data_IF_074537536667
#
_entry.id   IF_074537536667
#
_cell.length_a   1.000
_cell.length_b   1.000
_cell.length_c   1.000
_cell.angle_alpha   90.00
_cell.angle_beta   90.00
_cell.angle_gamma   90.00
#
_symmetry.space_group_name_H-M   'P 1'
#
loop_
_entity.id
_entity.type
_entity.pdbx_description
1 polymer ?
#
# COMPACT_ATOMS: atom_id res chain seq x y z
N UNK A 1 30.95 36.41 53.29
CA UNK A 1 30.54 35.68 52.57
C UNK A 1 29.35 35.48 52.56
N UNK A 2 28.32 35.05 51.68
CA UNK A 2 28.05 35.48 50.29
C UNK A 2 26.95 36.01 50.43
N UNK A 3 26.67 37.14 49.14
CA UNK A 3 25.37 37.18 48.91
C UNK A 3 25.11 36.73 47.62
N UNK A 4 24.22 35.55 47.28
CA UNK A 4 24.29 34.78 45.93
C UNK A 4 22.77 36.35 45.54
N UNK A 5 23.49 36.95 44.24
CA UNK A 5 22.92 37.54 43.30
C UNK A 5 22.02 36.37 42.58
N UNK A 6 20.84 36.26 42.75
CA UNK A 6 19.39 35.52 42.03
C UNK A 6 19.38 36.40 41.16
N UNK A 7 19.90 35.69 39.77
CA UNK A 7 19.34 36.21 38.56
C UNK A 7 17.73 36.13 38.13
N UNK A 8 16.47 36.72 38.30
CA UNK A 8 15.61 37.28 37.93
C UNK A 8 15.34 37.19 35.99
N UNK A 9 15.18 36.03 36.00
CA UNK A 9 15.04 35.89 34.47
C UNK A 9 13.51 36.84 34.07
N UNK A 10 14.16 37.78 33.14
CA UNK A 10 12.92 38.80 32.84
C UNK A 10 11.79 37.93 31.93
N UNK A 11 10.88 37.99 32.63
CA UNK A 11 9.64 37.59 31.97
C UNK A 11 8.80 39.16 31.07
N UNK A 12 9.32 38.91 29.79
CA UNK A 12 8.39 40.46 28.93
C UNK A 12 7.14 40.38 29.09
N UNK A 13 6.92 41.51 30.07
CA UNK A 13 5.68 41.69 30.04
C UNK A 13 4.92 42.73 28.95
N UNK A 14 5.14 42.86 27.81
CA UNK A 14 4.05 42.92 26.89
C UNK A 14 4.29 41.73 26.04
N UNK A 15 3.38 41.02 25.39
CA UNK A 15 3.74 40.04 24.24
C UNK A 15 3.18 41.27 22.74
N UNK A 16 5.09 40.69 22.34
CA UNK A 16 4.96 41.42 21.09
C UNK A 16 3.88 41.16 19.71
N UNK A 17 2.81 41.91 19.41
CA UNK A 17 2.03 41.96 18.43
C UNK A 17 2.77 40.97 17.43
N UNK A 18 3.78 40.64 17.34
CA UNK A 18 4.23 39.45 16.34
C UNK A 18 3.79 37.91 16.63
N UNK A 19 3.89 37.73 17.84
CA UNK A 19 3.65 36.51 19.13
C UNK A 19 2.11 35.84 18.72
N UNK A 20 1.25 36.85 18.93
CA UNK A 20 -0.05 37.19 18.80
C UNK A 20 0.02 36.81 17.09
N UNK A 21 0.63 37.40 15.95
CA UNK A 21 -0.18 37.17 14.43
C UNK A 21 0.81 35.28 14.49
N UNK A 22 2.21 35.41 15.01
CA UNK A 22 2.60 33.83 14.52
C UNK A 22 1.70 32.66 15.28
N UNK A 23 1.03 33.29 16.68
CA UNK A 23 -0.04 32.33 17.33
C UNK A 23 -0.99 32.10 16.33
N UNK A 24 -1.77 33.42 15.37
CA UNK A 24 -3.11 32.82 14.94
C UNK A 24 -2.96 32.58 13.77
N UNK A 25 -2.15 32.69 13.14
CA UNK A 25 -0.88 32.08 11.88
C UNK A 25 -0.46 30.62 12.53
N UNK A 26 -0.75 29.93 13.40
CA UNK A 26 -0.04 28.42 13.49
C UNK A 26 -1.73 28.28 13.45
N UNK A 27 -2.22 28.44 14.41
CA UNK A 27 -3.65 28.13 14.94
C UNK A 27 -4.48 27.57 13.81
N UNK A 28 -4.71 28.95 12.79
CA UNK A 28 -5.52 28.93 11.30
C UNK A 28 -4.96 27.54 10.67
N UNK A 29 -3.36 27.66 10.51
CA UNK A 29 -2.92 26.10 10.09
C UNK A 29 -3.12 24.72 10.26
N UNK A 30 -3.33 24.94 11.71
CA UNK A 30 -3.73 23.68 12.66
C UNK A 30 -5.10 23.10 12.21
N UNK A 31 -5.80 24.31 12.29
CA UNK A 31 -7.44 24.15 12.30
C UNK A 31 -7.83 23.79 10.80
N UNK A 32 -7.01 24.47 9.86
CA UNK A 32 -7.00 23.84 8.07
C UNK A 32 -6.60 22.31 7.95
N UNK A 33 -5.98 22.17 8.92
CA UNK A 33 -4.96 20.38 8.40
C UNK A 33 -6.37 19.71 9.18
N UNK A 34 -6.81 20.24 10.46
CA UNK A 34 -7.72 19.32 11.14
C UNK A 34 -9.23 19.36 10.37
N UNK A 35 -9.60 20.71 10.10
CA UNK A 35 -10.88 20.50 8.89
C UNK A 35 -10.80 19.17 7.59
N UNK A 36 -9.51 19.57 6.80
CA UNK A 36 -8.93 18.74 6.06
C UNK A 36 -8.93 17.14 5.76
N UNK A 37 -8.31 16.76 7.17
CA UNK A 37 -8.66 15.78 7.62
C UNK A 37 -9.44 15.15 7.49
N UNK A 38 -11.07 16.07 8.53
CA UNK A 38 -12.14 15.83 8.95
C UNK A 38 -12.98 15.40 7.48
N UNK A 39 -12.63 16.23 6.89
CA UNK A 39 -13.44 16.36 5.45
C UNK A 39 -13.02 14.60 4.98
N UNK A 40 -11.64 14.51 4.29
CA UNK A 40 -11.60 13.19 3.89
C UNK A 40 -12.21 12.09 4.36
N UNK A 41 -12.00 12.11 5.67
CA UNK A 41 -12.50 11.14 6.98
C UNK A 41 -14.47 10.71 6.66
N UNK A 42 -14.90 12.10 6.37
CA UNK A 42 -16.35 11.86 5.84
C UNK A 42 -16.47 10.99 4.79
N UNK A 43 -15.80 11.59 3.59
CA UNK A 43 -15.93 11.63 1.90
C UNK A 43 -15.74 10.31 1.78
N UNK A 44 -14.13 10.08 1.83
CA UNK A 44 -13.86 8.97 1.54
C UNK A 44 -14.49 7.58 1.52
N UNK A 45 -15.20 7.02 0.53
CA UNK A 45 -15.94 5.74 0.42
C UNK A 45 -14.83 4.94 0.57
N UNK A 46 -15.04 3.58 0.90
CA UNK A 46 -14.25 2.63 1.05
C UNK A 46 -14.68 1.34 0.17
N UNK A 47 -13.98 1.22 -0.76
CA UNK A 47 -14.63 0.24 -2.51
C UNK A 47 -13.75 -1.19 -2.32
N UNK A 48 -14.62 -1.97 -2.88
CA UNK A 48 -14.00 -3.47 -2.38
C UNK A 48 -12.59 -3.76 -3.66
N UNK A 49 -11.99 -4.27 -3.09
CA UNK A 49 -10.54 -4.33 -3.70
C UNK A 49 -10.74 -5.09 -5.03
N UNK A 50 -10.01 -4.57 -6.11
CA UNK A 50 -9.99 -4.46 -7.44
C UNK A 50 -8.28 -4.93 -8.12
N UNK A 51 -8.38 -6.38 -7.90
CA UNK A 51 -6.98 -6.70 -8.55
C UNK A 51 -6.52 -6.55 -10.00
N UNK A 52 -5.09 -5.93 -10.44
CA UNK A 52 -4.99 -5.94 -11.87
C UNK A 52 -3.42 -7.05 -11.57
N UNK A 53 -3.05 -7.82 -12.12
CA UNK A 53 -2.41 -8.72 -12.34
C UNK A 53 -1.54 -8.77 -13.70
N UNK A 54 0.06 -8.17 -13.46
CA UNK A 54 1.01 -8.19 -14.51
C UNK A 54 2.16 -8.81 -15.00
N UNK A 55 2.53 -9.50 -15.84
CA UNK A 55 4.08 -11.08 -15.65
C UNK A 55 5.02 -10.13 -16.00
N UNK A 56 5.49 -9.68 -15.11
CA UNK A 56 7.12 -8.80 -14.97
C UNK A 56 8.06 -9.45 -15.19
N UNK A 57 8.40 -10.86 -15.76
CA UNK A 57 9.88 -11.65 -16.07
C UNK A 57 9.01 -13.32 -15.96
N UNK A 58 9.93 -14.25 -16.69
CA UNK A 58 10.20 -15.32 -17.56
C UNK A 58 11.52 -15.97 -17.19
N UNK A 59 11.88 -16.91 -16.28
CA UNK A 59 13.10 -17.09 -15.76
C UNK A 59 12.92 -19.16 -15.91
N UNK A 60 13.71 -19.81 -16.29
CA UNK A 60 13.92 -21.17 -16.88
C UNK A 60 15.05 -21.42 -15.61
N UNK A 61 14.65 -22.26 -14.56
CA UNK A 61 15.24 -22.88 -13.75
C UNK A 61 15.39 -24.71 -13.44
N UNK A 62 16.62 -24.65 -12.95
CA UNK A 62 16.69 -26.48 -12.50
C UNK A 62 15.46 -27.44 -12.50
N UNK A 63 14.58 -26.69 -12.02
CA UNK A 63 13.39 -27.59 -11.52
C UNK A 63 11.99 -27.23 -12.20
N UNK A 64 12.37 -26.11 -13.37
CA UNK A 64 10.89 -25.51 -14.10
C UNK A 64 11.39 -24.46 -14.47
N UNK A 65 9.91 -23.15 -14.22
CA UNK A 65 10.24 -21.92 -14.91
C UNK A 65 9.63 -21.33 -13.71
N UNK A 66 9.70 -19.91 -13.59
CA UNK A 66 9.60 -19.33 -12.97
C UNK A 66 8.86 -18.02 -13.48
N UNK A 67 7.89 -17.89 -13.56
CA UNK A 67 6.87 -16.36 -13.69
C UNK A 67 7.26 -14.73 -12.51
N UNK A 68 7.46 -14.45 -12.47
CA UNK A 68 7.68 -13.14 -11.65
C UNK A 68 6.18 -12.46 -12.36
N UNK A 69 5.58 -11.87 -11.44
CA UNK A 69 4.53 -11.19 -12.01
C UNK A 69 4.43 -10.41 -10.41
N UNK A 70 3.19 -8.70 -11.15
CA UNK A 70 3.26 -7.50 -10.02
C UNK A 70 1.55 -8.00 -9.99
N UNK A 71 0.84 -7.66 -8.81
CA UNK A 71 -0.43 -7.26 -8.77
C UNK A 71 -0.60 -6.40 -7.74
N UNK A 72 -1.42 -5.21 -8.11
CA UNK A 72 -1.66 -3.85 -8.34
C UNK A 72 -3.48 -4.03 -7.42
N UNK A 73 -3.47 -3.37 -6.09
CA UNK A 73 -4.60 -3.35 -5.29
C UNK A 73 -5.42 -1.83 -5.89
N UNK A 74 -6.34 -1.59 -7.01
CA UNK A 74 -6.66 -0.35 -7.59
C UNK A 74 -7.84 0.28 -6.45
N UNK A 75 -8.25 -0.37 -5.50
CA UNK A 75 -8.92 0.14 -4.54
C UNK A 75 -8.44 0.45 -3.15
N UNK A 76 -8.97 1.40 -1.89
CA UNK A 76 -8.56 1.83 -1.34
C UNK A 76 -8.82 1.11 0.41
N UNK A 77 -9.30 -0.20 -0.06
CA UNK A 77 -9.55 -0.95 0.68
C UNK A 77 -8.64 -2.64 0.67
N UNK A 78 -8.01 -2.54 1.72
CA UNK A 78 -7.25 -3.84 1.76
C UNK A 78 -7.64 -5.21 1.63
N UNK A 79 -6.65 -6.19 1.01
CA UNK A 79 -7.26 -7.42 0.81
C UNK A 79 -6.27 -8.29 1.90
N UNK A 80 -6.69 -9.38 2.56
CA UNK A 80 -5.99 -10.67 2.96
C UNK A 80 -6.16 -11.76 2.47
N UNK A 81 -5.17 -13.01 2.73
CA UNK A 81 -5.20 -13.80 1.90
C UNK A 81 -5.32 -13.75 0.47
N UNK A 82 -5.00 -13.15 -0.44
CA UNK A 82 -4.90 -13.36 -1.92
C UNK A 82 -4.43 -13.92 -2.46
N UNK A 83 -5.32 -14.85 -3.28
CA UNK A 83 -5.19 -16.29 -3.97
C UNK A 83 -5.15 -16.07 -5.64
N UNK A 84 -4.18 -15.79 -5.97
CA UNK A 84 -3.38 -16.09 -7.41
C UNK A 84 -3.30 -17.20 -7.90
N UNK A 85 -4.34 -17.51 -9.12
CA UNK A 85 -3.96 -18.71 -9.90
C UNK A 85 -3.57 -18.46 -11.59
N UNK A 86 -2.15 -19.12 -11.32
CA UNK A 86 -1.11 -19.32 -12.77
C UNK A 86 -1.78 -20.52 -13.17
N UNK A 87 -2.37 -20.31 -14.61
CA UNK A 87 -2.55 -21.69 -15.13
C UNK A 87 -2.52 -21.38 -17.37
N UNK A 88 -1.59 -23.05 -16.89
CA UNK A 88 -1.26 -22.83 -18.33
C UNK A 88 -2.38 -23.98 -19.43
N UNK A 89 -2.48 -22.82 -20.17
CA UNK A 89 -3.74 -23.53 -21.07
C UNK A 89 -2.63 -23.92 -22.83
N UNK A 90 -3.25 -25.48 -23.24
CA UNK A 90 -2.47 -25.80 -24.46
C UNK A 90 -4.21 -25.65 -25.17
N UNK A 91 -4.63 -24.78 -25.96
CA UNK A 91 -6.32 -24.94 -26.21
C UNK A 91 -7.08 -24.63 -25.51
N UNK A 92 -7.90 -25.38 -25.30
CA UNK A 92 -9.16 -25.46 -24.38
C UNK A 92 -8.64 -26.25 -22.83
N UNK A 93 -7.72 -27.00 -23.08
CA UNK A 93 -7.34 -27.81 -21.91
C UNK A 93 -6.27 -27.01 -20.88
N UNK A 94 -6.66 -27.19 -19.79
CA UNK A 94 -5.64 -26.75 -18.54
C UNK A 94 -4.16 -27.90 -18.59
N UNK A 95 -2.89 -27.80 -18.96
CA UNK A 95 -1.84 -28.33 -18.67
C UNK A 95 -1.41 -28.06 -17.34
N UNK A 96 -1.39 -27.25 -16.43
CA UNK A 96 -1.03 -26.90 -15.52
C UNK A 96 -2.01 -25.51 -14.74
N UNK A 97 -2.02 -25.87 -13.31
CA UNK A 97 -2.40 -25.14 -12.62
C UNK A 97 -1.65 -24.69 -11.33
N UNK A 98 -1.36 -23.61 -10.93
CA UNK A 98 -0.51 -23.37 -9.50
C UNK A 98 -0.96 -22.23 -9.08
N UNK A 99 -1.30 -22.63 -7.55
CA UNK A 99 -1.73 -21.28 -7.06
C UNK A 99 -1.24 -20.31 -5.93
N UNK A 100 -0.49 -19.08 -5.81
CA UNK A 100 0.08 -18.64 -4.57
C UNK A 100 -0.52 -17.66 -4.08
N UNK A 101 -0.65 -17.87 -2.85
CA UNK A 101 -1.17 -16.69 -1.92
C UNK A 101 -0.44 -15.63 -1.14
N UNK A 102 -0.70 -14.27 -1.56
CA UNK A 102 -0.30 -13.59 -0.65
C UNK A 102 -0.55 -12.96 0.41
N UNK A 103 0.04 -13.22 1.79
CA UNK A 103 -0.92 -13.07 3.19
C UNK A 103 -1.37 -11.61 3.10
N UNK A 104 -1.09 -10.27 2.30
CA UNK A 104 -1.45 -9.06 2.03
C UNK A 104 -1.25 -8.26 1.29
N UNK A 105 -2.37 -7.67 0.31
CA UNK A 105 -2.22 -6.64 -0.49
C UNK A 105 -2.97 -5.66 -0.29
N UNK A 106 -2.30 -4.67 -0.11
CA UNK A 106 -2.50 -3.22 0.90
C UNK A 106 -3.55 -2.39 -0.12
N UNK A 107 -4.52 -1.58 0.02
CA UNK A 107 -5.25 -0.83 -1.01
C UNK A 107 -4.22 0.23 -2.05
N UNK A 108 -4.58 0.75 -2.76
CA UNK A 108 -3.83 1.61 -3.80
C UNK A 108 -2.45 1.32 -3.50
N UNK A 109 -1.92 -0.01 -3.49
CA UNK A 109 -0.53 -0.50 -3.54
C UNK A 109 -0.49 -1.32 -4.72
N UNK A 110 0.83 -1.70 -4.40
CA UNK A 110 1.50 -2.94 -5.75
C UNK A 110 2.09 -4.40 -4.77
N UNK A 111 2.13 -5.55 -4.78
CA UNK A 111 2.89 -6.47 -4.44
C UNK A 111 3.77 -7.43 -5.49
N UNK A 112 4.71 -7.73 -5.34
CA UNK A 112 5.25 -9.25 -6.23
C UNK A 112 4.95 -10.47 -5.69
N UNK A 113 5.04 -11.40 -6.56
CA UNK A 113 5.12 -12.66 -6.11
C UNK A 113 6.00 -13.15 -7.54
N UNK A 114 5.39 -14.62 -7.13
CA UNK A 114 5.87 -15.70 -8.57
C UNK A 114 5.13 -16.59 -8.28
N UNK A 115 5.50 -17.40 -9.67
CA UNK A 115 4.48 -18.70 -10.31
C UNK A 115 5.51 -19.64 -10.10
N UNK A 116 5.85 -20.45 -10.12
CA UNK A 116 6.52 -21.85 -10.76
C UNK A 116 6.10 -23.20 -11.18
N UNK A 117 6.33 -23.11 -12.19
CA UNK A 117 5.70 -24.05 -13.43
C UNK A 117 6.40 -25.44 -13.42
N UNK A 118 6.37 -26.90 -13.73
CA UNK A 118 7.26 -27.13 -14.27
C UNK A 118 7.00 -27.47 -15.71
N UNK A 119 5.75 -27.38 -16.71
CA UNK A 119 5.88 -27.18 -18.22
C UNK A 119 6.59 -25.35 -18.54
N UNK A 120 6.82 -25.73 -19.34
CA UNK A 120 7.18 -24.44 -20.50
C UNK A 120 6.37 -23.21 -20.50
N UNK A 121 6.27 -22.55 -19.78
CA UNK A 121 4.66 -21.59 -20.44
C UNK A 121 5.09 -20.83 -21.89
N UNK A 122 6.22 -21.16 -22.16
CA UNK A 122 6.38 -20.65 -23.99
C UNK A 122 5.89 -21.45 -24.45
N UNK A 123 5.63 -22.24 -24.19
CA UNK A 123 4.72 -23.58 -25.14
C UNK A 123 3.19 -23.46 -24.78
N UNK A 124 2.33 -22.90 -24.17
CA UNK A 124 1.51 -22.92 -23.75
C UNK A 124 0.84 -21.19 -23.50
N UNK A 125 -0.54 -21.09 -23.70
CA UNK A 125 -1.29 -19.73 -22.96
C UNK A 125 -0.99 -19.81 -21.55
N UNK A 126 -0.43 -18.48 -20.91
CA UNK A 126 -0.20 -18.30 -19.51
C UNK A 126 -1.26 -17.36 -19.09
N UNK A 127 -2.07 -17.38 -18.25
CA UNK A 127 -3.45 -16.95 -17.39
C UNK A 127 -2.96 -16.72 -16.08
N UNK A 128 -3.10 -15.35 -15.66
CA UNK A 128 -2.78 -15.01 -14.38
C UNK A 128 -3.95 -14.34 -13.60
N UNK A 129 -4.77 -15.05 -13.15
CA UNK A 129 -5.70 -14.19 -12.22
C UNK A 129 -5.70 -14.22 -10.61
N UNK A 130 -6.17 -13.03 -9.91
CA UNK A 130 -6.74 -13.03 -8.77
C UNK A 130 -8.30 -14.19 -8.80
N UNK A 131 -8.57 -15.39 -7.61
CA UNK A 131 -9.44 -15.83 -7.57
C UNK A 131 -10.28 -16.14 -6.15
N UNK A 132 -9.97 -15.48 -5.24
CA UNK A 132 -10.02 -15.09 -3.90
C UNK A 132 -9.68 -14.25 -3.04
N UNK A 133 -9.74 -14.08 -2.01
CA UNK A 133 -9.64 -13.16 -1.05
C UNK A 133 -10.60 -12.80 0.25
N UNK A 134 -9.78 -12.47 1.17
CA UNK A 134 -10.74 -12.13 2.40
C UNK A 134 -10.73 -10.69 2.96
N UNK A 135 -11.56 -10.12 3.42
CA UNK A 135 -11.51 -9.07 4.17
C UNK A 135 -10.53 -9.23 4.96
N UNK A 136 -9.47 -8.28 5.60
CA UNK A 136 -8.39 -7.77 6.32
C UNK A 136 -8.86 -7.69 8.10
#
# INVERSE_FOLDING_TARGET
MSSTHRQRHTEADNPHWMEWLTGLVSAALIATLIGYVAWNAVTDEMVPPEFAIEATGMERMTGGYRITFDIENRANTSAAAVIVRGELLRGNESVESVDVTFDYVPGESQSTGAILFSTDPGSAQLTLRAIGYTDP
#
